data_IF_369220390419
#
_entry.id   IF_369220390419
#
_cell.length_a   1.000
_cell.length_b   1.000
_cell.length_c   1.000
_cell.angle_alpha   90.00
_cell.angle_beta   90.00
_cell.angle_gamma   90.00
#
_symmetry.space_group_name_H-M   'P 1'
#
loop_
_entity.id
_entity.type
_entity.pdbx_description
1 polymer ?
#
# COMPACT_ATOMS: atom_id res chain seq x y z
N UNK A 1 -9.76 20.14 -4.44
CA UNK A 1 -10.64 19.28 -3.54
C UNK A 1 -10.98 20.10 -2.33
N UNK A 2 -12.14 20.96 -1.62
CA UNK A 2 -12.39 21.09 -0.16
C UNK A 2 -12.12 20.42 0.48
N UNK A 3 -11.05 20.76 1.92
CA UNK A 3 -10.80 19.75 2.61
C UNK A 3 -12.05 19.45 3.60
N UNK A 4 -11.89 18.19 3.73
CA UNK A 4 -13.37 17.51 4.53
C UNK A 4 -13.27 17.39 6.09
N UNK A 5 -13.81 17.66 6.40
CA UNK A 5 -13.76 18.09 7.60
C UNK A 5 -13.57 16.68 8.29
N UNK A 6 -12.40 16.44 9.22
CA UNK A 6 -12.46 15.04 9.66
C UNK A 6 -13.71 14.81 11.07
N UNK A 7 -13.36 14.04 11.21
CA UNK A 7 -14.52 13.37 12.59
C UNK A 7 -13.64 12.60 13.45
N UNK A 8 -13.79 12.10 14.56
CA UNK A 8 -12.97 11.34 15.61
C UNK A 8 -14.13 10.30 15.68
N UNK A 9 -13.84 9.12 15.67
CA UNK A 9 -14.88 8.10 15.81
C UNK A 9 -14.02 7.01 16.67
N UNK A 10 -14.33 6.89 17.97
CA UNK A 10 -13.49 5.71 19.16
C UNK A 10 -14.38 4.62 18.72
N UNK A 11 -13.68 3.52 18.68
CA UNK A 11 -14.56 1.93 18.69
C UNK A 11 -14.45 1.49 20.11
N UNK A 12 -14.16 1.96 21.07
CA UNK A 12 -14.82 2.14 22.82
C UNK A 12 -15.09 3.23 23.54
N UNK A 13 -15.87 3.06 24.05
CA UNK A 13 -17.35 1.84 24.93
C UNK A 13 -17.88 1.40 23.71
N UNK A 14 -18.22 2.20 22.77
CA UNK A 14 -19.19 2.06 21.84
C UNK A 14 -18.54 2.92 21.02
N UNK A 15 -19.37 2.00 19.36
CA UNK A 15 -19.23 2.56 18.00
C UNK A 15 -19.73 3.58 17.52
N UNK A 16 -19.84 4.56 17.85
CA UNK A 16 -21.03 6.32 17.55
C UNK A 16 -20.52 6.89 16.14
N UNK A 17 -21.91 7.45 15.16
CA UNK A 17 -21.61 7.27 13.67
C UNK A 17 -22.15 8.58 13.54
N UNK A 18 -22.95 8.73 14.66
CA UNK A 18 -24.45 9.41 14.16
C UNK A 18 -23.66 11.29 14.01
N UNK A 19 -22.67 11.47 14.74
CA UNK A 19 -21.96 13.01 14.88
C UNK A 19 -20.31 13.30 13.82
N UNK A 20 -20.95 11.89 12.93
CA UNK A 20 -19.89 12.02 11.78
C UNK A 20 -20.79 12.58 10.55
N UNK A 21 -20.30 12.33 9.12
CA UNK A 21 -20.75 12.32 7.75
C UNK A 21 -20.92 11.06 7.02
N UNK A 22 -21.11 10.18 7.90
CA UNK A 22 -20.83 8.50 7.59
C UNK A 22 -22.05 8.61 6.85
N UNK A 23 -21.81 7.82 5.22
CA UNK A 23 -22.87 6.98 4.65
C UNK A 23 -23.13 5.71 4.26
N UNK A 24 -23.93 4.28 4.95
CA UNK A 24 -23.48 3.72 4.61
C UNK A 24 -23.90 3.20 3.08
N UNK A 25 -24.92 3.91 2.06
CA UNK A 25 -24.43 3.69 0.88
C UNK A 25 -23.55 4.19 0.30
N UNK A 26 -22.23 4.42 0.65
CA UNK A 26 -20.81 4.51 -0.15
C UNK A 26 -19.79 3.58 0.40
N UNK A 27 -19.27 3.30 -0.22
CA UNK A 27 -17.50 2.68 0.07
C UNK A 27 -17.30 3.31 0.78
N UNK A 28 -16.77 1.94 1.87
CA UNK A 28 -15.86 2.21 2.82
C UNK A 28 -14.90 2.09 2.99
N UNK A 29 -13.53 2.78 2.88
CA UNK A 29 -12.21 2.63 2.84
C UNK A 29 -11.84 2.39 4.23
N UNK A 30 -10.68 1.74 4.84
CA UNK A 30 -10.20 1.70 5.65
C UNK A 30 -8.52 1.93 4.96
N UNK A 31 -7.67 2.87 5.65
CA UNK A 31 -6.12 3.62 5.64
C UNK A 31 -5.93 3.01 7.02
N UNK A 32 -4.66 2.21 7.16
CA UNK A 32 -3.99 1.54 8.61
C UNK A 32 -2.46 1.61 8.43
N UNK A 33 -2.12 2.98 9.03
CA UNK A 33 -1.11 3.55 8.99
C UNK A 33 0.33 1.97 9.73
N UNK A 34 1.60 2.16 9.26
CA UNK A 34 2.83 1.37 9.97
C UNK A 34 3.32 1.74 11.24
N UNK A 35 4.31 1.43 11.87
CA UNK A 35 5.15 1.29 12.46
C UNK A 35 5.83 2.73 12.44
N UNK A 36 6.05 3.73 14.02
CA UNK A 36 6.31 4.75 13.80
C UNK A 36 5.90 6.01 13.18
N UNK A 37 4.84 5.82 12.50
CA UNK A 37 3.66 6.78 11.90
C UNK A 37 2.51 7.22 12.98
N UNK A 38 1.75 7.80 12.36
CA UNK A 38 0.32 8.76 13.27
C UNK A 38 -0.80 9.06 12.01
N UNK A 39 -2.02 9.00 12.76
CA UNK A 39 -2.91 9.55 11.82
C UNK A 39 -2.95 10.78 11.11
N UNK A 40 -1.67 11.77 12.26
CA UNK A 40 -2.13 13.13 11.50
C UNK A 40 -1.18 13.33 10.74
N UNK A 41 -0.40 12.18 9.97
CA UNK A 41 0.57 12.47 8.91
C UNK A 41 -0.26 12.68 7.60
N UNK A 42 0.73 13.59 6.24
CA UNK A 42 0.00 14.36 5.95
C UNK A 42 -0.09 13.87 4.70
N UNK A 43 0.84 12.54 4.54
CA UNK A 43 0.78 11.90 3.50
C UNK A 43 -0.82 11.06 3.38
N UNK A 44 -1.43 11.06 4.07
CA UNK A 44 -2.87 10.64 4.62
C UNK A 44 -3.85 11.24 4.18
N UNK A 45 -3.43 12.68 4.38
CA UNK A 45 -4.28 13.93 3.93
C UNK A 45 -4.37 13.60 2.06
N UNK A 46 -3.19 13.38 1.38
CA UNK A 46 -2.72 13.21 0.32
C UNK A 46 -4.02 11.67 -0.68
N UNK A 47 -3.68 10.90 0.36
CA UNK A 47 -4.45 9.02 -0.11
C UNK A 47 -6.06 9.71 -0.12
N UNK A 48 -6.53 10.22 1.27
CA UNK A 48 -7.78 10.49 1.74
C UNK A 48 -8.47 11.74 -0.09
N UNK A 49 -7.21 12.62 -0.27
CA UNK A 49 -7.97 13.62 -1.09
C UNK A 49 -7.74 12.83 -2.47
N UNK A 50 -6.84 11.68 -2.53
CA UNK A 50 -6.72 11.41 -4.45
C UNK A 50 -8.14 9.77 -4.41
N UNK A 51 -8.31 9.51 -3.16
CA UNK A 51 -9.61 8.62 -3.20
C UNK A 51 -11.03 9.53 -3.72
N UNK A 52 -11.05 10.25 -2.55
CA UNK A 52 -12.34 11.28 -3.11
C UNK A 52 -12.67 11.90 -4.14
N UNK A 53 -11.65 12.59 -4.96
CA UNK A 53 -11.25 12.50 -6.33
C UNK A 53 -12.08 11.83 -7.38
N UNK A 54 -11.60 9.97 -7.23
CA UNK A 54 -11.94 9.50 -7.84
C UNK A 54 -13.28 8.57 -7.63
N UNK A 55 -13.87 8.44 -6.16
CA UNK A 55 -15.14 8.13 -5.93
C UNK A 55 -15.74 8.70 -5.01
N UNK A 56 -17.27 8.83 -4.93
CA UNK A 56 -17.76 9.20 -3.34
C UNK A 56 -17.72 7.74 -2.31
N UNK A 57 -17.01 8.25 -1.19
CA UNK A 57 -16.37 6.93 -0.56
C UNK A 57 -16.32 7.44 0.95
N UNK A 58 -16.64 6.86 2.04
CA UNK A 58 -16.03 6.96 3.30
C UNK A 58 -14.85 6.85 3.27
N UNK A 59 -14.05 7.55 3.97
CA UNK A 59 -12.25 7.06 4.10
C UNK A 59 -12.41 7.23 5.87
N UNK A 60 -11.48 6.36 6.19
CA UNK A 60 -11.22 6.32 7.84
C UNK A 60 -10.59 6.04 7.53
N UNK A 61 -9.12 6.93 8.33
CA UNK A 61 -7.99 6.63 8.73
C UNK A 61 -7.69 6.02 10.09
N UNK A 62 -6.98 4.82 10.45
CA UNK A 62 -7.26 4.06 11.72
C UNK A 62 -5.72 4.58 12.35
N UNK A 63 -5.85 5.69 12.78
CA UNK A 63 -4.82 5.70 13.73
C UNK A 63 -4.36 5.11 15.08
N UNK A 64 -3.30 4.01 15.53
CA UNK A 64 -2.88 3.26 16.43
C UNK A 64 -1.60 3.84 16.97
N UNK A 65 -1.20 5.47 16.76
CA UNK A 65 0.50 6.07 16.64
C UNK A 65 0.66 5.88 18.07
N UNK A 66 -0.08 6.01 18.76
CA UNK A 66 -0.15 5.65 20.84
C UNK A 66 0.87 4.56 20.47
N UNK A 67 0.44 3.19 20.17
CA UNK A 67 0.84 1.86 20.11
C UNK A 67 1.47 1.36 19.22
N UNK A 68 2.04 2.31 17.84
CA UNK A 68 2.58 2.47 17.14
C UNK A 68 4.41 2.92 17.11
N UNK A 69 4.41 4.17 17.87
CA UNK A 69 5.67 4.09 18.16
C UNK A 69 6.85 3.71 19.51
N UNK A 70 6.75 2.71 19.46
CA UNK A 70 7.55 1.68 20.34
C UNK A 70 8.20 0.56 19.64
N UNK A 71 9.42 0.09 20.53
CA UNK A 71 9.75 -0.87 20.41
C UNK A 71 9.42 -2.17 19.12
N UNK A 72 9.87 -2.11 17.99
CA UNK A 72 9.28 -3.04 17.01
C UNK A 72 8.29 -3.99 17.15
N UNK A 73 9.19 -5.36 17.98
CA UNK A 73 8.53 -6.53 18.40
C UNK A 73 7.32 -6.41 19.33
N UNK A 74 7.10 -5.35 19.89
CA UNK A 74 5.95 -5.14 20.80
C UNK A 74 4.91 -4.19 19.52
N UNK A 75 5.15 -3.31 18.77
CA UNK A 75 4.84 -2.78 18.17
C UNK A 75 4.05 -3.94 16.52
N UNK A 76 4.61 -5.21 16.41
CA UNK A 76 4.24 -6.32 15.70
C UNK A 76 2.92 -7.02 16.34
N UNK A 77 3.40 -6.87 17.64
CA UNK A 77 2.68 -7.71 18.83
C UNK A 77 1.01 -6.93 19.10
N UNK A 78 1.35 -5.37 19.44
CA UNK A 78 -0.25 -4.54 19.07
C UNK A 78 -1.09 -4.69 17.58
N UNK A 79 -0.35 -5.28 16.78
CA UNK A 79 -1.11 -4.77 15.38
C UNK A 79 -2.34 -6.15 15.84
N UNK A 80 -2.37 -7.19 16.81
CA UNK A 80 -3.41 -8.05 16.88
C UNK A 80 -4.17 -7.53 17.40
N UNK A 81 -4.51 -6.61 18.24
CA UNK A 81 -5.49 -5.85 18.90
C UNK A 81 -5.70 -4.43 18.39
N UNK A 82 -5.16 -3.90 17.56
CA UNK A 82 -5.51 -3.36 16.20
C UNK A 82 -6.40 -4.17 15.40
N UNK A 83 -6.01 -5.26 15.06
CA UNK A 83 -6.87 -5.63 13.98
C UNK A 83 -8.06 -5.85 14.65
N UNK A 84 -8.01 -6.82 15.79
CA UNK A 84 -9.52 -6.40 16.79
C UNK A 84 -10.51 -5.73 16.46
N UNK A 85 -9.80 -4.30 17.23
CA UNK A 85 -10.57 -2.92 17.24
C UNK A 85 -10.80 -2.75 15.94
N UNK A 86 -10.41 -2.99 14.72
CA UNK A 86 -10.80 -3.03 13.20
C UNK A 86 -11.78 -4.10 12.69
N UNK A 87 -11.76 -4.81 13.04
CA UNK A 87 -12.71 -6.16 12.90
C UNK A 87 -14.10 -5.88 13.53
N UNK A 88 -14.12 -5.60 14.99
CA UNK A 88 -15.06 -5.27 15.27
C UNK A 88 -16.02 -3.48 14.58
N UNK A 89 -15.31 -2.63 14.52
CA UNK A 89 -15.98 -1.73 13.47
C UNK A 89 -15.94 -2.51 12.36
N UNK A 90 -15.15 -2.82 11.60
CA UNK A 90 -16.19 -3.90 10.33
C UNK A 90 -17.39 -4.86 10.56
N UNK A 91 -17.45 -5.26 11.28
CA UNK A 91 -18.71 -6.00 11.71
C UNK A 91 -19.95 -5.08 11.88
N UNK A 92 -19.56 -3.37 12.68
CA UNK A 92 -20.47 -3.29 13.34
C UNK A 92 -20.90 -2.46 12.08
N UNK A 93 -20.01 -2.14 11.12
CA UNK A 93 -20.33 -0.93 9.39
C UNK A 93 -21.00 -2.51 8.57
N UNK A 94 -20.67 -3.79 8.62
CA UNK A 94 -21.06 -4.62 7.49
C UNK A 94 -21.72 -5.59 8.15
N UNK A 95 -21.81 -6.03 8.92
CA UNK A 95 -22.33 -7.31 9.91
C UNK A 95 -22.41 -8.41 9.32
N UNK A 96 -20.93 -9.01 9.08
CA UNK A 96 -20.09 -9.97 8.40
C UNK A 96 -19.07 -10.16 9.04
N UNK A 97 -19.12 -11.55 9.54
CA UNK A 97 -17.89 -12.28 9.80
C UNK A 97 -16.61 -11.97 9.36
N UNK A 98 -15.17 -11.89 10.30
CA UNK A 98 -13.92 -11.74 9.63
C UNK A 98 -13.20 -13.01 10.19
N UNK A 99 -12.15 -13.01 9.34
CA UNK A 99 -10.99 -13.87 9.60
C UNK A 99 -10.07 -13.65 10.38
N UNK A 100 -9.31 -14.99 11.10
CA UNK A 100 -8.60 -15.05 12.01
C UNK A 100 -6.93 -16.00 11.58
N UNK A 101 -6.15 -14.85 10.99
CA UNK A 101 -4.49 -14.95 10.38
C UNK A 101 -4.25 -13.70 10.30
N UNK A 102 -2.41 -14.68 11.20
CA UNK A 102 -1.69 -13.60 11.42
C UNK A 102 -0.69 -12.52 10.83
N UNK A 103 -0.80 -13.09 9.33
CA UNK A 103 -0.24 -12.10 8.02
C UNK A 103 -1.56 -12.24 7.15
N UNK A 104 -0.97 -10.97 6.36
CA UNK A 104 -1.89 -10.52 4.81
C UNK A 104 -1.39 -11.80 3.81
N UNK A 105 -2.51 -12.34 3.32
CA UNK A 105 -2.57 -13.53 2.00
C UNK A 105 -3.68 -13.13 1.84
N UNK A 106 -3.51 -14.20 0.00
CA UNK A 106 -4.38 -13.68 -1.12
C UNK A 106 -6.03 -13.89 -0.38
N UNK A 107 -6.70 -14.86 0.38
CA UNK A 107 -7.34 -15.48 0.76
C UNK A 107 -8.33 -14.33 1.93
N UNK A 108 -7.25 -13.72 2.32
CA UNK A 108 -7.99 -12.36 3.09
C UNK A 108 -8.64 -11.97 2.71
N UNK A 109 -9.04 -11.09 1.47
CA UNK A 109 -10.09 -10.19 0.38
C UNK A 109 -10.27 -10.92 -0.74
N UNK A 110 -12.15 -10.46 -1.36
CA UNK A 110 -12.17 -10.94 -2.71
C UNK A 110 -10.96 -10.75 -3.53
N UNK A 111 -9.95 -9.69 -3.26
CA UNK A 111 -8.79 -9.64 -4.03
C UNK A 111 -7.78 -8.71 -3.22
N UNK A 112 -6.92 -9.28 -3.30
CA UNK A 112 -5.31 -8.74 -2.87
C UNK A 112 -4.53 -7.79 -3.21
N UNK A 113 -4.36 -6.41 -3.76
CA UNK A 113 -3.21 -6.10 -4.28
C UNK A 113 -2.21 -5.69 -3.52
N UNK A 114 -0.74 -5.94 -3.63
CA UNK A 114 0.39 -5.51 -3.04
C UNK A 114 1.57 -5.09 -4.25
N UNK A 115 1.99 -3.96 -2.75
CA UNK A 115 3.00 -2.93 -3.83
C UNK A 115 4.12 -2.82 -2.65
N UNK A 116 5.23 -3.76 -3.79
CA UNK A 116 6.59 -4.18 -3.54
C UNK A 116 7.77 -2.96 -3.96
N UNK A 117 8.17 -2.02 -2.53
CA UNK A 117 9.17 -1.35 -3.16
C UNK A 117 10.94 -1.06 -1.73
N UNK A 118 10.16 -2.28 -1.02
CA UNK A 118 11.68 -2.15 0.09
C UNK A 118 11.75 -3.40 0.51
N UNK A 119 11.25 -4.46 -0.64
CA UNK A 119 11.48 -6.05 0.19
C UNK A 119 12.92 -6.44 -0.12
N UNK A 120 13.94 -5.68 0.44
CA UNK A 120 15.33 -6.24 0.35
C UNK A 120 14.80 -7.42 1.74
N UNK A 121 16.12 -7.92 2.22
CA UNK A 121 16.41 -9.10 2.73
C UNK A 121 16.62 -7.75 4.36
N UNK A 122 15.72 -8.35 5.81
CA UNK A 122 16.18 -7.64 6.65
C UNK A 122 17.46 -7.48 7.48
N UNK A 123 18.03 -8.89 6.96
CA UNK A 123 19.34 -8.97 7.25
C UNK A 123 19.73 -9.57 6.65
N UNK A 124 21.27 -9.05 5.47
CA UNK A 124 22.10 -7.76 6.05
C UNK A 124 21.89 -6.57 5.82
N UNK A 125 20.33 -6.37 4.82
CA UNK A 125 20.59 -5.09 3.81
C UNK A 125 19.35 -4.71 4.32
N UNK A 126 18.85 -4.64 5.37
CA UNK A 126 17.77 -3.48 6.30
C UNK A 126 16.46 -2.94 5.61
N UNK A 127 16.06 -4.21 4.60
CA UNK A 127 14.82 -3.93 4.16
C UNK A 127 14.15 -4.42 5.48
N UNK A 128 12.58 -3.08 5.05
CA UNK A 128 11.51 -3.07 5.92
C UNK A 128 10.62 -3.67 5.32
N UNK A 129 10.32 -3.90 4.01
CA UNK A 129 9.29 -4.34 3.13
C UNK A 129 9.30 -6.30 3.03
N UNK A 130 7.92 -6.39 3.00
CA UNK A 130 8.09 -8.08 2.11
C UNK A 130 8.25 -8.44 0.96
N UNK A 131 8.94 -9.14 0.39
CA UNK A 131 9.30 -9.63 -0.81
C UNK A 131 8.26 -10.72 -1.86
N UNK A 132 7.90 -11.68 -0.62
CA UNK A 132 7.10 -12.82 -0.96
C UNK A 132 6.18 -12.50 -1.47
N UNK A 133 5.14 -13.21 -2.45
CA UNK A 133 4.19 -12.74 -3.13
C UNK A 133 3.52 -13.28 -2.15
N UNK A 134 2.11 -11.76 -1.65
CA UNK A 134 1.23 -12.19 -0.91
C UNK A 134 -0.30 -11.92 -1.62
N UNK A 135 -0.54 -11.42 -2.73
CA UNK A 135 -1.67 -11.03 -3.51
C UNK A 135 -2.25 -11.98 -4.21
N UNK A 136 -3.35 -11.45 -5.02
CA UNK A 136 -3.64 -11.97 -6.74
C UNK A 136 -2.83 -11.48 -7.04
N UNK A 137 -2.27 -9.97 -6.86
CA UNK A 137 -1.38 -8.93 -7.51
C UNK A 137 -0.51 -8.36 -6.44
N UNK A 138 0.88 -8.84 -7.31
CA UNK A 138 2.00 -7.98 -6.60
C UNK A 138 2.95 -7.45 -7.48
N UNK A 139 2.88 -5.82 -7.30
CA UNK A 139 4.03 -4.88 -8.22
C UNK A 139 5.05 -5.02 -7.32
N UNK A 140 5.96 -4.78 -8.11
CA UNK A 140 7.50 -5.07 -7.70
C UNK A 140 8.37 -3.20 -8.59
N UNK A 141 7.97 -2.49 -7.79
CA UNK A 141 8.34 -1.13 -8.62
C UNK A 141 10.00 -1.84 -8.60
N UNK A 142 9.92 -0.96 -9.45
CA UNK A 142 11.92 -0.81 -9.79
C UNK A 142 12.91 -2.25 -9.05
N UNK A 143 12.13 -3.78 -9.41
CA UNK A 143 12.39 -4.65 -9.43
C UNK A 143 12.30 -5.30 -7.44
N UNK A 144 11.46 -3.86 -6.84
CA UNK A 144 10.73 -4.00 -5.37
C UNK A 144 11.68 -4.08 -4.06
N UNK A 145 13.03 -3.67 -4.81
CA UNK A 145 14.39 -3.36 -3.56
C UNK A 145 14.39 -2.10 -3.16
N UNK A 146 15.20 -1.25 -4.10
CA UNK A 146 15.63 -0.18 -4.60
C UNK A 146 14.34 0.98 -5.17
N UNK A 147 14.71 1.99 -4.85
CA UNK A 147 14.09 2.85 -5.70
C UNK A 147 14.41 4.33 -5.90
N UNK A 148 14.62 4.56 -7.37
CA UNK A 148 15.08 5.66 -7.56
C UNK A 148 14.65 7.49 -7.43
N UNK A 149 15.71 7.71 -6.67
CA UNK A 149 15.99 8.87 -5.41
C UNK A 149 16.08 8.44 -4.29
N UNK A 150 15.81 7.68 -3.85
CA UNK A 150 16.54 6.97 -2.44
C UNK A 150 17.86 6.67 -2.31
N UNK A 151 18.51 7.30 -3.09
CA UNK A 151 20.36 7.01 -2.93
C UNK A 151 21.16 7.72 -2.25
N UNK A 152 21.71 8.09 -0.96
CA UNK A 152 22.41 8.53 -0.80
C UNK A 152 23.02 7.42 0.64
N UNK A 153 24.19 7.07 0.58
CA UNK A 153 25.05 5.73 0.89
C UNK A 153 25.25 6.27 2.60
N UNK A 154 25.32 7.52 2.58
CA UNK A 154 25.63 8.08 4.24
C UNK A 154 24.55 8.18 5.79
N UNK A 155 23.10 8.40 4.36
CA UNK A 155 22.04 8.92 5.21
C UNK A 155 21.27 7.22 5.34
N UNK A 156 21.17 6.59 6.39
CA UNK A 156 20.53 5.49 6.75
C UNK A 156 18.98 5.38 6.98
N UNK A 157 18.61 6.80 7.11
CA UNK A 157 17.04 7.03 7.08
C UNK A 157 16.62 7.33 5.83
N UNK A 158 17.81 7.93 4.85
CA UNK A 158 17.21 8.10 3.44
C UNK A 158 17.29 6.19 2.75
N UNK A 159 18.30 5.99 3.03
CA UNK A 159 18.76 4.31 2.57
C UNK A 159 17.72 3.27 3.19
N UNK A 160 16.85 3.42 4.18
CA UNK A 160 15.90 2.69 4.68
C UNK A 160 14.29 2.84 4.34
N UNK A 161 14.21 3.97 4.87
CA UNK A 161 12.65 4.61 4.83
C UNK A 161 12.33 4.93 3.54
N UNK A 162 13.37 5.68 2.86
CA UNK A 162 13.10 6.59 1.52
C UNK A 162 12.25 5.53 0.51
N UNK A 163 12.42 4.40 0.21
CA UNK A 163 12.23 2.84 -0.47
C UNK A 163 11.25 2.21 0.17
N UNK A 164 10.77 2.37 1.54
CA UNK A 164 9.71 2.27 2.47
C UNK A 164 8.57 2.82 2.06
N UNK A 165 8.72 4.02 2.38
CA UNK A 165 7.33 5.24 2.05
C UNK A 165 7.03 5.38 0.55
N UNK A 166 7.78 5.16 0.07
CA UNK A 166 7.42 4.93 -1.84
C UNK A 166 6.40 4.02 -2.42
N UNK A 167 5.77 2.67 -1.51
CA UNK A 167 4.45 2.82 -1.76
C UNK A 167 3.42 2.90 -1.23
N UNK A 168 3.29 3.85 -0.15
CA UNK A 168 2.04 5.34 -0.26
C UNK A 168 2.28 6.09 -1.58
N UNK A 169 2.93 6.66 -1.30
CA UNK A 169 3.61 7.71 -2.65
C UNK A 169 2.96 7.42 -4.05
N UNK A 170 3.56 6.55 -4.76
CA UNK A 170 3.00 5.65 -5.59
C UNK A 170 1.95 5.33 -5.93
N UNK A 171 1.31 4.96 -4.50
CA UNK A 171 -0.11 4.56 -5.11
C UNK A 171 -1.15 5.64 -4.76
N UNK A 172 -0.37 6.84 -3.99
CA UNK A 172 -1.25 8.35 -4.11
C UNK A 172 -1.31 8.57 -5.68
N UNK A 173 -0.17 9.00 -6.07
CA UNK A 173 0.20 9.28 -7.60
C UNK A 173 -0.85 8.53 -8.69
N UNK A 174 -0.87 6.95 -8.49
CA UNK A 174 -1.39 6.44 -9.58
C UNK A 174 -3.10 6.76 -9.25
N UNK A 175 -3.42 7.15 -8.09
CA UNK A 175 -5.21 7.67 -8.12
C UNK A 175 -4.83 9.16 -8.40
N UNK A 176 -4.01 9.85 -8.29
CA UNK A 176 -4.20 11.89 -8.42
C UNK A 176 -4.02 12.09 -9.80
N UNK A 177 -3.28 11.33 -10.60
CA UNK A 177 -3.02 11.67 -11.98
C UNK A 177 -3.67 10.92 -13.12
N UNK A 178 -4.93 11.23 -13.64
CA UNK A 178 -5.31 10.18 -14.67
C UNK A 178 -4.43 10.13 -16.11
N UNK A 179 -3.45 11.08 -16.30
CA UNK A 179 -2.83 11.14 -17.45
C UNK A 179 -1.35 10.62 -17.04
N UNK A 180 -1.26 10.08 -15.73
CA UNK A 180 0.00 9.60 -15.09
C UNK A 180 -0.41 8.31 -14.34
N UNK A 181 -0.13 7.24 -14.94
CA UNK A 181 -0.72 5.87 -14.97
C UNK A 181 0.46 5.01 -14.75
N UNK A 182 0.95 4.16 -13.53
CA UNK A 182 1.79 3.03 -13.71
C UNK A 182 0.98 1.65 -13.87
N UNK A 183 1.58 1.29 -15.07
CA UNK A 183 0.87 0.05 -15.87
C UNK A 183 2.35 -1.52 -15.38
N UNK A 184 1.50 -2.16 -14.56
CA UNK A 184 2.70 -3.47 -14.46
C UNK A 184 2.39 -4.02 -15.40
N UNK A 185 3.95 -4.51 -15.84
CA UNK A 185 4.13 -5.93 -16.81
C UNK A 185 4.09 -6.93 -16.57
N UNK A 186 3.66 -7.85 -16.06
CA UNK A 186 3.45 -9.92 -16.20
C UNK A 186 5.11 -10.08 -16.08
N UNK A 187 5.47 -10.29 -14.86
CA UNK A 187 6.79 -11.16 -14.65
C UNK A 187 7.18 -12.34 -14.57
N UNK A 188 8.20 -12.45 -15.33
CA UNK A 188 8.96 -13.98 -15.94
C UNK A 188 9.42 -14.32 -14.30
N UNK A 189 9.60 -15.54 -14.19
CA UNK A 189 10.55 -16.12 -13.75
C UNK A 189 12.24 -15.30 -13.59
N UNK A 190 12.96 -15.14 -14.40
CA UNK A 190 13.84 -15.29 -15.56
C UNK A 190 14.14 -13.84 -14.85
N UNK A 191 12.87 -12.91 -15.03
CA UNK A 191 13.38 -11.13 -14.47
C UNK A 191 13.04 -11.37 -12.94
N UNK A 192 12.47 -12.26 -12.18
CA UNK A 192 12.35 -12.67 -10.72
C UNK A 192 13.70 -12.87 -10.21
N UNK A 193 14.24 -14.15 -10.65
CA UNK A 193 15.95 -14.57 -10.22
C UNK A 193 16.40 -13.01 -10.77
N UNK A 194 16.66 -12.52 -11.77
CA UNK A 194 17.69 -11.20 -12.25
C UNK A 194 17.20 -10.17 -11.47
N UNK A 195 16.13 -9.55 -10.62
CA UNK A 195 15.94 -8.55 -10.17
C UNK A 195 16.31 -8.70 -8.49
N UNK A 196 16.76 -10.62 -8.17
CA UNK A 196 16.99 -10.65 -6.84
C UNK A 196 18.35 -10.53 -7.08
N UNK A 197 19.44 -11.06 -7.89
CA UNK A 197 20.80 -11.06 -8.29
C UNK A 197 21.07 -9.80 -8.58
N UNK A 198 20.63 -8.75 -9.01
CA UNK A 198 21.24 -7.50 -9.44
C UNK A 198 20.60 -6.99 -8.35
N UNK A 199 19.89 -7.09 -7.31
CA UNK A 199 19.64 -6.23 -6.16
C UNK A 199 18.57 -5.22 -6.75
N UNK A 200 17.45 -5.48 -7.53
CA UNK A 200 16.79 -4.74 -8.25
C UNK A 200 17.31 -3.51 -9.61
N UNK A 201 18.33 -3.64 -8.97
CA UNK A 201 19.02 -2.35 -10.42
C UNK A 201 18.38 -2.35 -11.25
N UNK A 202 19.34 -3.68 -12.10
CA UNK A 202 18.62 -3.66 -13.75
C UNK A 202 17.48 -3.91 -13.80
N UNK A 203 16.28 -4.24 -12.98
CA UNK A 203 14.63 -4.46 -13.27
C UNK A 203 14.14 -3.28 -14.06
N UNK A 204 14.60 -2.35 -13.72
CA UNK A 204 14.31 -0.88 -13.92
C UNK A 204 13.82 -0.89 -16.11
N UNK A 205 15.06 -0.88 -16.00
CA UNK A 205 15.78 -1.15 -17.92
C UNK A 205 14.86 -2.17 -18.65
N UNK A 206 14.29 -2.83 -18.05
CA UNK A 206 13.99 -4.33 -18.48
C UNK A 206 11.95 -4.30 -18.88
N UNK A 207 11.71 -3.21 -17.81
CA UNK A 207 10.26 -2.92 -18.06
C UNK A 207 10.13 -2.15 -19.36
N UNK A 208 9.37 -3.29 -20.44
CA UNK A 208 8.70 -2.13 -21.56
C UNK A 208 7.24 -1.82 -21.95
N UNK A 209 6.75 -0.62 -21.90
CA UNK A 209 5.40 -0.63 -22.38
C UNK A 209 5.06 -0.88 -23.46
N UNK A 210 6.20 -1.02 -24.76
CA UNK A 210 5.75 -1.81 -25.87
C UNK A 210 4.69 -2.85 -26.29
N UNK A 211 5.17 -3.52 -24.94
CA UNK A 211 4.16 -4.95 -25.51
C UNK A 211 2.83 -4.71 -24.51
N UNK A 212 1.91 -4.39 -24.45
CA UNK A 212 0.72 -4.49 -23.52
C UNK A 212 -0.48 -4.90 -23.83
N UNK A 213 -1.15 -5.90 -23.28
CA UNK A 213 -2.12 -6.61 -23.55
C UNK A 213 -3.02 -6.63 -22.01
N UNK A 214 -4.38 -7.10 -22.05
CA UNK A 214 -5.29 -6.89 -21.04
C UNK A 214 -4.84 -8.10 -20.34
N UNK A 215 -4.43 -9.23 -20.45
CA UNK A 215 -3.99 -10.60 -19.85
C UNK A 215 -2.32 -10.64 -19.11
N UNK A 216 -1.77 -9.06 -19.89
CA UNK A 216 -0.47 -9.12 -19.30
C UNK A 216 0.24 -7.92 -18.73
N UNK A 217 -0.60 -6.91 -18.76
CA UNK A 217 -0.53 -5.57 -18.39
C UNK A 217 -1.87 -5.27 -17.05
N UNK A 218 -1.60 -4.49 -15.70
CA UNK A 218 -2.27 -3.82 -14.91
C UNK A 218 -1.73 -2.94 -14.56
N UNK A 219 -2.72 -2.17 -14.65
CA UNK A 219 -2.73 -0.63 -14.01
C UNK A 219 -2.62 -0.78 -12.47
N UNK A 220 -1.85 0.15 -11.67
CA UNK A 220 -1.92 0.06 -10.60
C UNK A 220 -2.96 1.04 -9.70
N UNK A 221 -3.46 0.84 -8.57
CA UNK A 221 -4.71 1.36 -7.95
C UNK A 221 -5.99 1.01 -7.89
N UNK A 222 -7.14 1.60 -8.28
CA UNK A 222 -8.54 1.40 -7.73
C UNK A 222 -9.17 0.35 -9.03
N UNK A 223 -8.63 0.49 -10.09
CA UNK A 223 -9.12 -0.42 -10.84
C UNK A 223 -8.64 -1.90 -11.66
N UNK A 224 -7.05 -2.15 -10.12
CA UNK A 224 -6.54 -3.54 -10.74
C UNK A 224 -7.69 -4.55 -10.81
N UNK A 225 -8.32 -4.32 -9.85
CA UNK A 225 -9.66 -5.78 -9.34
C UNK A 225 -10.45 -5.85 -10.52
N UNK A 226 -10.16 -4.95 -11.68
CA UNK A 226 -11.41 -5.11 -12.99
C UNK A 226 -10.57 -5.79 -14.23
N UNK A 227 -9.15 -6.16 -14.26
CA UNK A 227 -8.12 -7.05 -15.00
C UNK A 227 -7.73 -8.32 -14.52
N UNK A 228 -7.84 -9.53 -15.70
CA UNK A 228 -7.91 -10.40 -15.89
C UNK A 228 -6.83 -11.27 -15.16
N UNK A 229 -5.60 -10.35 -15.56
CA UNK A 229 -3.91 -10.74 -15.00
C UNK A 229 -4.09 -11.39 -13.67
N UNK A 230 -3.15 -12.00 -13.38
CA UNK A 230 -2.80 -12.56 -12.24
C UNK A 230 -1.57 -12.79 -11.77
N UNK A 231 -0.99 -12.27 -10.41
CA UNK A 231 0.96 -13.04 -9.93
C UNK A 231 1.66 -11.16 -10.03
N UNK A 232 3.13 -12.15 -9.93
CA UNK A 232 3.85 -10.32 -10.20
C UNK A 232 3.95 -9.46 -11.43
N UNK A 233 4.11 -8.50 -11.38
CA UNK A 233 4.48 -7.24 -12.29
C UNK A 233 5.09 -6.74 -11.93
N UNK A 234 6.05 -6.18 -12.97
CA UNK A 234 7.41 -4.98 -12.29
C UNK A 234 6.62 -4.04 -13.34
N UNK A 235 6.95 -2.76 -12.40
CA UNK A 235 6.96 -1.60 -12.80
C UNK A 235 8.26 -0.21 -12.41
N UNK A 236 8.25 0.24 -13.72
CA UNK A 236 9.20 0.81 -13.35
C UNK A 236 8.87 2.61 -13.08
N UNK A 237 9.87 3.54 -12.48
CA UNK A 237 9.48 4.78 -12.19
C UNK A 237 10.31 5.53 -12.63
N UNK A 238 9.91 6.84 -12.19
CA UNK A 238 11.04 8.13 -12.88
C UNK A 238 12.28 7.93 -11.15
N UNK A 239 12.68 9.27 -10.62
CA UNK A 239 13.44 9.60 -9.69
C UNK A 239 13.09 10.35 -9.11
N UNK A 240 11.99 11.30 -9.44
CA UNK A 240 11.64 12.52 -8.94
C UNK A 240 9.83 12.48 -9.29
N UNK A 241 9.18 13.29 -8.86
CA UNK A 241 7.97 13.65 -9.37
C UNK A 241 7.56 14.08 -10.67
N UNK A 242 6.58 13.99 -11.48
CA UNK A 242 5.65 12.62 -11.51
C UNK A 242 6.86 11.25 -11.65
N UNK A 243 6.33 10.57 -10.70
CA UNK A 243 7.31 9.37 -10.83
C UNK A 243 6.61 8.12 -12.01
N UNK A 244 5.59 8.31 -12.51
CA UNK A 244 5.19 7.63 -13.71
C UNK A 244 5.95 8.59 -14.85
#
# INVERSE_FOLDING_TARGET
VKPSKRYTITTWPSINLEDSNYNGSHVTILYVHGWSQTGNDSRLDDLKDAILHNMDANVILVDWGTTAHIPYPQAVSNTRIVSAQILRLWKHLTKKKGADKLKLNRDDATFVEVIHTNGRPTLPLLGLGIYQRLGDVDFYFNGGWDQPGCTNDENLHLRVFCPHVRSLLYYVEALKNPDCKFWGIKRSQSRTILSILSGGWLSRYLVSLRKCKIDTCIPVGLDSIKYPARGAFDVATSNSVPYC
#
